data_IF_313082598725
#
_entry.id   IF_313082598725
#
_cell.length_a   1.000
_cell.length_b   1.000
_cell.length_c   1.000
_cell.angle_alpha   90.00
_cell.angle_beta   90.00
_cell.angle_gamma   90.00
#
_symmetry.space_group_name_H-M   'P 1'
#
loop_
_entity.id
_entity.type
_entity.pdbx_description
1 polymer ?
#
# COMPACT_ATOMS: atom_id res chain seq x y z
N UNK A 1 -4.65 8.73 -7.54
CA UNK A 1 -3.65 7.72 -8.23
C UNK A 1 -4.96 7.06 -9.83
N UNK A 2 -4.21 7.35 -10.87
CA UNK A 2 -4.81 6.79 -12.07
C UNK A 2 -4.09 5.76 -12.61
N UNK A 3 -4.52 4.43 -13.15
CA UNK A 3 -4.20 3.26 -13.53
C UNK A 3 -4.71 3.48 -15.04
N UNK A 4 -4.22 3.36 -16.31
CA UNK A 4 -4.66 3.02 -17.37
C UNK A 4 -4.01 1.79 -18.23
N UNK A 5 -5.20 0.75 -18.29
CA UNK A 5 -4.75 -0.06 -18.72
C UNK A 5 -5.18 -0.32 -20.20
N UNK A 6 -4.83 -1.78 -20.98
CA UNK A 6 -4.94 -2.35 -22.04
C UNK A 6 -4.94 -3.78 -22.10
N UNK A 7 -6.18 -4.03 -22.41
CA UNK A 7 -6.46 -5.46 -22.20
C UNK A 7 -5.91 -6.16 -24.00
N UNK A 8 -5.81 -7.68 -23.76
CA UNK A 8 -5.55 -8.16 -25.20
C UNK A 8 -6.14 -7.77 -26.14
N UNK A 9 -7.86 -7.85 -25.81
CA UNK A 9 -8.98 -7.65 -26.91
C UNK A 9 -8.66 -5.85 -27.68
N UNK A 10 -7.83 -5.52 -27.19
CA UNK A 10 -7.86 -3.73 -26.74
C UNK A 10 -8.65 -2.90 -26.25
N UNK A 11 -9.34 -3.20 -25.33
CA UNK A 11 -10.38 -2.82 -24.37
C UNK A 11 -9.40 -2.04 -23.85
N UNK A 12 -10.11 -1.04 -23.12
CA UNK A 12 -9.01 0.28 -22.21
C UNK A 12 -10.34 -0.03 -21.41
N UNK A 13 -9.48 0.57 -19.75
CA UNK A 13 -10.05 0.90 -18.44
C UNK A 13 -8.74 1.87 -17.70
N UNK A 14 -9.56 2.83 -17.10
CA UNK A 14 -8.48 3.74 -16.15
C UNK A 14 -9.37 3.38 -14.71
N UNK A 15 -8.43 2.73 -13.82
CA UNK A 15 -8.63 1.64 -12.43
C UNK A 15 -8.35 3.76 -11.43
N UNK A 16 -9.19 4.21 -10.97
CA UNK A 16 -8.67 5.25 -10.14
C UNK A 16 -9.09 5.16 -8.87
N UNK A 17 -7.89 5.09 -8.29
CA UNK A 17 -8.12 5.12 -6.68
C UNK A 17 -8.31 6.62 -6.07
N UNK A 18 -9.41 6.90 -5.83
CA UNK A 18 -9.87 8.47 -5.12
C UNK A 18 -9.47 8.27 -3.88
N UNK A 19 -9.47 7.36 -3.24
CA UNK A 19 -9.43 7.49 -1.75
C UNK A 19 -8.74 6.39 -0.61
N UNK A 20 -7.63 6.58 -0.32
CA UNK A 20 -6.86 5.71 0.15
C UNK A 20 -6.98 5.36 2.01
N UNK A 21 -7.51 4.41 2.30
CA UNK A 21 -7.86 3.88 3.73
C UNK A 21 -9.10 5.02 4.32
N UNK A 22 -9.81 5.19 3.67
CA UNK A 22 -10.17 6.49 4.22
C UNK A 22 -11.64 5.95 5.23
N UNK A 23 -12.09 6.81 6.06
CA UNK A 23 -13.03 6.53 7.42
C UNK A 23 -14.43 6.60 6.13
N UNK A 24 -15.70 6.28 6.53
CA UNK A 24 -16.38 5.95 5.94
C UNK A 24 -17.56 7.41 5.61
N UNK A 25 -17.27 7.96 6.91
CA UNK A 25 -17.91 9.70 6.63
C UNK A 25 -17.24 10.27 5.72
N UNK A 26 -16.01 9.98 5.48
CA UNK A 26 -15.03 11.14 4.74
C UNK A 26 -15.14 10.71 3.08
N UNK A 27 -15.95 9.71 2.83
CA UNK A 27 -16.07 9.02 1.40
C UNK A 27 -17.54 10.37 0.54
N UNK A 28 -16.36 10.94 -0.55
CA UNK A 28 -17.49 12.18 -1.07
C UNK A 28 -17.55 11.75 -2.57
N UNK A 29 -19.07 11.05 -2.73
CA UNK A 29 -19.59 11.09 -4.00
C UNK A 29 -19.53 11.81 -4.99
N UNK A 30 -19.66 12.96 -4.45
CA UNK A 30 -19.79 14.32 -5.62
C UNK A 30 -18.55 14.12 -5.83
N UNK A 31 -17.65 14.40 -5.58
CA UNK A 31 -15.57 14.65 -5.30
C UNK A 31 -15.55 12.95 -6.45
N UNK A 32 -16.06 11.74 -6.17
CA UNK A 32 -15.76 10.61 -6.72
C UNK A 32 -16.73 11.05 -8.46
N UNK A 33 -17.45 11.34 -8.35
CA UNK A 33 -18.26 12.03 -9.76
C UNK A 33 -16.84 13.14 -10.72
N UNK A 34 -16.91 14.15 -9.67
CA UNK A 34 -16.11 14.83 -10.46
C UNK A 34 -14.61 13.97 -11.08
N UNK A 35 -13.69 13.06 -10.52
CA UNK A 35 -12.66 12.49 -11.23
C UNK A 35 -13.06 11.33 -12.37
N UNK A 36 -14.18 10.93 -12.02
CA UNK A 36 -14.89 10.26 -13.10
C UNK A 36 -15.36 10.70 -14.41
N UNK A 37 -15.59 11.90 -14.25
CA UNK A 37 -16.28 12.57 -15.68
C UNK A 37 -14.92 13.38 -15.79
N UNK A 38 -14.01 14.02 -15.46
CA UNK A 38 -13.29 14.53 -16.16
C UNK A 38 -12.22 13.22 -16.79
N UNK A 39 -11.77 12.18 -16.09
CA UNK A 39 -11.07 10.64 -16.72
C UNK A 39 -11.90 10.08 -17.95
N UNK A 40 -13.31 9.73 -17.95
CA UNK A 40 -14.15 9.37 -19.12
C UNK A 40 -14.15 10.54 -20.33
N UNK A 41 -14.06 12.10 -19.96
CA UNK A 41 -13.75 13.22 -21.00
C UNK A 41 -11.96 12.88 -21.60
N UNK A 42 -11.49 12.59 -21.03
CA UNK A 42 -9.72 12.42 -21.33
C UNK A 42 -9.67 11.37 -22.15
N UNK A 43 -10.88 10.06 -21.83
CA UNK A 43 -10.11 8.96 -22.13
C UNK A 43 -11.57 8.11 -23.13
N UNK A 44 -11.68 8.45 -23.67
CA UNK A 44 -13.44 8.25 -24.22
C UNK A 44 -13.44 6.74 -24.49
N UNK A 45 -12.53 6.44 -24.90
CA UNK A 45 -12.51 5.02 -25.05
C UNK A 45 -12.38 3.90 -24.12
N UNK A 46 -12.02 4.56 -22.77
CA UNK A 46 -11.35 3.64 -21.74
C UNK A 46 -12.93 3.86 -20.72
N UNK A 47 -13.17 2.45 -20.05
CA UNK A 47 -13.93 2.42 -18.93
C UNK A 47 -13.22 2.87 -17.17
N UNK A 48 -14.13 3.91 -16.99
CA UNK A 48 -13.38 4.65 -15.82
C UNK A 48 -13.89 3.68 -14.53
N UNK A 49 -13.40 3.11 -14.10
CA UNK A 49 -13.49 2.43 -12.30
C UNK A 49 -12.75 2.78 -11.38
N UNK A 50 -14.15 4.24 -10.61
CA UNK A 50 -13.48 4.76 -9.15
C UNK A 50 -13.33 3.25 -8.51
N UNK A 51 -12.41 3.20 -7.47
CA UNK A 51 -12.19 2.60 -6.60
C UNK A 51 -12.22 3.38 -5.23
N UNK A 52 -12.80 3.25 -3.93
CA UNK A 52 -13.03 3.46 -2.79
C UNK A 52 -12.32 2.62 -1.87
N UNK A 53 -11.31 2.73 -1.06
CA UNK A 53 -11.38 1.59 -0.16
C UNK A 53 -11.58 2.33 0.94
N UNK A 54 -12.43 1.98 2.00
CA UNK A 54 -13.06 2.01 3.76
C UNK A 54 -12.32 1.28 4.27
N UNK A 55 -11.55 1.45 5.19
CA UNK A 55 -11.19 0.54 6.01
C UNK A 55 -11.98 0.83 7.77
N UNK A 56 -12.39 1.76 8.03
CA UNK A 56 -13.08 2.01 9.06
C UNK A 56 -13.67 1.05 9.50
N UNK A 57 -13.46 1.01 10.68
CA UNK A 57 -13.98 -0.28 12.01
C UNK A 57 -15.92 0.13 12.48
N UNK A 58 -15.95 1.29 12.11
CA UNK A 58 -17.34 2.17 12.48
C UNK A 58 -18.44 1.57 11.48
N UNK A 59 -19.69 1.50 12.16
CA UNK A 59 -20.99 0.43 11.68
C UNK A 59 -21.06 1.52 10.59
N UNK A 60 -20.63 2.55 10.49
CA UNK A 60 -21.63 3.69 9.17
C UNK A 60 -21.37 3.23 8.12
N UNK A 61 -22.42 3.23 7.47
CA UNK A 61 -22.94 2.69 5.89
C UNK A 61 -22.35 4.12 5.10
N UNK A 62 -21.06 3.97 3.94
CA UNK A 62 -20.99 4.76 2.90
C UNK A 62 -22.77 4.38 1.98
N UNK A 63 -22.90 6.01 1.28
CA UNK A 63 -23.41 6.16 0.63
C UNK A 63 -23.67 5.10 -0.45
N UNK A 64 -24.98 4.73 -1.37
CA UNK A 64 -25.04 3.73 -2.43
C UNK A 64 -25.32 4.72 -3.79
N UNK A 65 -25.45 5.82 -3.53
CA UNK A 65 -25.66 7.06 -4.84
C UNK A 65 -25.76 8.58 -4.66
N UNK A 66 -25.04 9.39 -5.80
CA UNK A 66 -25.36 10.23 -4.82
C UNK A 66 -25.88 11.06 -6.64
N UNK A 67 -26.89 12.11 -6.27
CA UNK A 67 -27.72 12.53 -7.77
C UNK A 67 -26.93 13.92 -7.56
N UNK A 68 -27.28 14.19 -8.90
CA UNK A 68 -27.54 16.11 -9.31
C UNK A 68 -28.63 16.53 -9.66
N UNK A 69 -29.74 17.09 -8.98
CA UNK A 69 -31.29 17.18 -10.01
C UNK A 69 -31.25 19.04 -9.84
N UNK A 70 -31.25 19.07 -11.19
CA UNK A 70 -31.74 20.73 -11.79
C UNK A 70 -33.00 21.16 -12.44
N UNK A 71 -33.54 21.97 -11.51
CA UNK A 71 -35.33 22.30 -12.36
C UNK A 71 -36.06 20.86 -11.96
N UNK A 72 -35.84 20.27 -10.72
CA UNK A 72 -36.64 19.09 -10.78
C UNK A 72 -35.96 18.00 -11.79
N UNK A 73 -35.16 17.91 -12.25
CA UNK A 73 -34.68 16.96 -13.51
C UNK A 73 -33.44 16.23 -12.82
N UNK A 74 -32.98 14.93 -12.59
CA UNK A 74 -31.96 14.17 -12.40
C UNK A 74 -30.55 14.36 -13.85
N UNK A 75 -30.21 15.35 -13.78
CA UNK A 75 -29.06 15.28 -14.52
C UNK A 75 -27.96 14.42 -14.70
N UNK A 76 -27.56 14.24 -13.03
CA UNK A 76 -25.99 12.69 -13.11
C UNK A 76 -26.84 11.94 -11.69
N UNK A 77 -26.74 10.94 -12.21
CA UNK A 77 -26.86 10.03 -11.18
C UNK A 77 -25.86 8.94 -11.01
N UNK A 78 -24.83 8.56 -9.81
CA UNK A 78 -23.87 7.82 -9.88
C UNK A 78 -24.06 6.99 -8.98
N UNK A 79 -24.48 5.91 -9.05
CA UNK A 79 -24.41 4.80 -8.40
C UNK A 79 -23.58 4.04 -8.19
N UNK A 80 -23.10 3.31 -6.83
CA UNK A 80 -21.58 2.83 -6.37
C UNK A 80 -22.40 1.64 -5.69
N UNK A 81 -21.58 0.46 -6.28
CA UNK A 81 -21.58 -0.88 -6.09
C UNK A 81 -20.66 -0.74 -4.37
N UNK A 82 -21.27 -0.96 -3.29
CA UNK A 82 -20.57 -1.23 -2.41
C UNK A 82 -20.15 -3.00 -2.04
N UNK A 83 -19.30 -3.23 -1.43
CA UNK A 83 -18.48 -4.59 -1.10
C UNK A 83 -18.26 -4.87 -0.09
N UNK A 84 -18.65 -5.30 0.61
CA UNK A 84 -18.04 -5.42 2.32
C UNK A 84 -17.31 -6.89 2.35
N UNK A 85 -16.23 -7.06 3.11
CA UNK A 85 -15.39 -8.17 2.74
C UNK A 85 -15.60 -8.61 4.20
N UNK A 86 -16.35 -9.71 4.94
CA UNK A 86 -16.01 -10.08 6.25
C UNK A 86 -15.69 -11.59 6.39
N UNK A 87 -15.84 -12.26 7.02
CA UNK A 87 -15.32 -13.28 7.82
C UNK A 87 -16.15 -14.40 6.77
N UNK A 88 -17.44 -14.38 6.63
CA UNK A 88 -18.36 -15.05 5.72
C UNK A 88 -17.55 -15.55 4.38
N UNK A 89 -16.69 -14.06 3.71
CA UNK A 89 -15.67 -14.40 2.00
C UNK A 89 -14.78 -15.38 2.95
N UNK A 90 -14.10 -15.63 3.74
CA UNK A 90 -13.23 -16.65 3.65
C UNK A 90 -12.77 -17.11 2.94
N UNK A 91 -14.18 -18.37 2.97
CA UNK A 91 -13.88 -19.48 2.04
C UNK A 91 -13.75 -18.91 0.53
N UNK A 92 -14.54 -18.03 0.22
CA UNK A 92 -14.91 -17.57 -1.44
C UNK A 92 -12.95 -17.27 -1.48
N UNK A 93 -12.79 -16.55 -0.55
CA UNK A 93 -11.18 -15.75 -0.61
C UNK A 93 -10.43 -16.94 -1.28
N UNK A 94 -9.95 -17.71 0.17
CA UNK A 94 -9.40 -19.07 -0.10
C UNK A 94 -9.47 -19.35 -1.74
N UNK A 95 -10.50 -19.64 -2.07
CA UNK A 95 -10.93 -20.37 -3.47
C UNK A 95 -10.49 -19.86 -4.76
N UNK A 96 -10.71 -18.46 -4.63
CA UNK A 96 -10.08 -17.49 -5.52
C UNK A 96 -7.99 -17.48 -6.23
N UNK A 97 -8.04 -18.28 -5.37
CA UNK A 97 -6.10 -18.16 -5.41
C UNK A 97 -5.35 -17.04 -6.44
N UNK A 98 -5.51 -16.33 -5.62
CA UNK A 98 -5.04 -14.74 -6.67
C UNK A 98 -4.55 -13.70 -4.77
N UNK A 99 -3.73 -13.14 -5.78
CA UNK A 99 -2.89 -12.35 -4.70
C UNK A 99 -4.03 -11.26 -3.82
N UNK A 100 -4.90 -10.68 -4.43
CA UNK A 100 -5.69 -9.83 -4.29
C UNK A 100 -6.41 -10.23 -3.36
N UNK A 101 -6.57 -11.63 -3.42
CA UNK A 101 -7.75 -12.01 -2.36
C UNK A 101 -6.60 -12.51 -1.19
N UNK A 102 -5.84 -12.71 -1.15
CA UNK A 102 -5.15 -13.05 0.07
C UNK A 102 -5.02 -11.85 0.74
N UNK A 103 -4.42 -10.67 0.01
CA UNK A 103 -4.58 -9.15 0.61
C UNK A 103 -5.72 -8.84 1.59
N UNK A 104 -7.12 -8.72 1.09
CA UNK A 104 -8.01 -8.88 0.92
C UNK A 104 -8.59 -9.95 2.38
N UNK A 105 -7.91 -10.85 2.81
CA UNK A 105 -8.18 -11.40 3.71
C UNK A 105 -7.41 -11.35 5.05
N UNK A 106 -6.55 -10.38 4.93
CA UNK A 106 -5.74 -9.87 5.81
C UNK A 106 -6.80 -8.91 7.02
N UNK A 107 -8.16 -8.44 6.10
CA UNK A 107 -9.43 -7.37 6.37
C UNK A 107 -9.85 -7.96 7.52
N UNK A 108 -10.50 -9.76 7.33
CA UNK A 108 -11.39 -10.58 8.57
C UNK A 108 -10.63 -11.07 9.71
N UNK A 109 -9.94 -11.17 9.90
CA UNK A 109 -9.23 -11.98 11.28
C UNK A 109 -8.74 -11.11 11.90
N UNK A 110 -8.92 -11.56 13.20
CA UNK A 110 -9.27 -10.76 14.19
C UNK A 110 -7.62 -10.13 14.90
N UNK A 111 -6.91 -11.32 14.62
CA UNK A 111 -5.70 -11.21 15.20
C UNK A 111 -4.67 -10.79 14.16
N UNK A 112 -4.46 -9.69 14.18
CA UNK A 112 -3.65 -8.49 12.77
C UNK A 112 -2.11 -9.44 13.18
N UNK A 113 -1.58 -10.08 13.89
CA UNK A 113 -0.71 -10.91 13.22
C UNK A 113 -0.93 -12.16 12.42
N UNK A 114 -1.63 -12.99 12.97
CA UNK A 114 -2.52 -14.22 12.33
C UNK A 114 -3.31 -13.59 10.79
N UNK A 115 -3.46 -12.74 10.63
CA UNK A 115 -4.19 -11.98 9.81
C UNK A 115 -2.80 -12.07 8.49
N UNK A 116 -1.75 -10.86 8.86
CA UNK A 116 -0.49 -11.28 7.64
C UNK A 116 -0.10 -12.56 7.44
N UNK A 117 0.20 -13.01 8.57
CA UNK A 117 0.61 -14.62 8.55
C UNK A 117 -0.17 -15.65 7.74
N UNK A 118 -1.58 -15.48 7.65
CA UNK A 118 -2.51 -15.72 6.83
C UNK A 118 -2.56 -15.82 5.72
N UNK A 119 -2.47 -14.34 5.39
CA UNK A 119 -2.57 -13.61 3.88
C UNK A 119 -1.07 -13.93 3.29
N UNK A 120 0.37 -13.68 3.71
CA UNK A 120 1.58 -14.42 3.22
C UNK A 120 1.08 -15.85 2.74
N UNK A 121 0.73 -16.79 3.67
CA UNK A 121 0.67 -18.26 3.32
C UNK A 121 0.11 -18.41 2.14
N UNK A 122 -1.38 -17.51 2.72
CA UNK A 122 -2.77 -17.50 0.86
C UNK A 122 -1.38 -17.39 -0.68
N UNK A 123 -0.65 -16.18 -0.47
CA UNK A 123 -0.14 -15.27 -1.08
C UNK A 123 1.29 -15.93 -2.24
N UNK A 124 1.95 -16.72 -1.22
CA UNK A 124 3.17 -17.63 -1.44
C UNK A 124 2.54 -19.13 -2.14
N UNK A 125 1.19 -19.22 -2.08
CA UNK A 125 0.90 -20.67 -2.73
C UNK A 125 -0.30 -20.24 -3.88
N UNK A 126 -0.17 -18.62 -4.14
CA UNK A 126 -1.18 -18.25 -5.61
C UNK A 126 0.16 -17.67 -6.47
N UNK A 127 -0.23 -18.26 -7.62
CA UNK A 127 0.41 -17.76 -8.86
C UNK A 127 1.01 -16.43 -8.65
N UNK A 128 1.98 -16.31 -9.37
CA UNK A 128 2.85 -14.69 -9.62
C UNK A 128 4.70 -14.93 -9.00
N UNK A 129 5.21 -14.04 -8.74
CA UNK A 129 7.21 -14.16 -9.09
C UNK A 129 7.01 -13.59 -7.28
N UNK A 130 8.05 -14.74 -6.72
CA UNK A 130 7.69 -14.56 -4.72
C UNK A 130 7.92 -13.32 -4.80
N UNK A 131 9.08 -12.33 -5.35
CA UNK A 131 9.34 -10.77 -5.39
C UNK A 131 8.23 -9.94 -4.93
N UNK A 132 6.98 -10.08 -5.44
CA UNK A 132 5.78 -9.37 -5.35
C UNK A 132 5.42 -9.41 -3.54
N UNK A 133 5.77 -10.49 -3.01
CA UNK A 133 5.20 -10.99 -1.76
C UNK A 133 5.75 -10.06 -0.59
N UNK A 134 7.27 -9.16 -1.10
CA UNK A 134 7.72 -8.30 -0.21
C UNK A 134 6.96 -6.99 -0.44
N UNK A 135 6.67 -6.52 -1.70
CA UNK A 135 5.60 -5.27 -2.28
C UNK A 135 4.30 -5.68 -1.76
N UNK A 136 4.17 -6.55 -1.16
CA UNK A 136 2.45 -6.47 -0.83
C UNK A 136 2.33 -6.24 0.87
N UNK A 137 4.03 -7.01 1.49
CA UNK A 137 4.10 -6.98 3.09
C UNK A 137 3.41 -5.22 3.69
N UNK A 138 3.94 -4.48 2.94
CA UNK A 138 3.32 -3.30 3.98
C UNK A 138 2.00 -2.74 3.99
N UNK A 139 1.77 -3.17 2.40
CA UNK A 139 -0.32 -3.07 2.77
C UNK A 139 -0.91 -3.94 3.53
N UNK A 140 -0.68 -5.12 3.02
CA UNK A 140 -0.78 -6.39 4.01
C UNK A 140 -1.31 -5.96 5.70
N UNK A 141 0.32 -5.52 6.20
CA UNK A 141 0.14 -5.38 7.81
C UNK A 141 -0.55 -3.79 7.85
N UNK A 142 -0.69 -2.91 7.09
CA UNK A 142 -1.69 -1.86 6.98
C UNK A 142 -2.99 -1.80 6.87
N UNK A 143 -3.58 -3.16 6.24
CA UNK A 143 -4.82 -3.39 6.13
C UNK A 143 -5.49 -4.20 7.20
N UNK A 144 -4.18 -5.08 7.85
CA UNK A 144 -4.55 -5.79 8.77
C UNK A 144 -4.59 -4.76 10.38
N UNK A 145 -4.13 -3.58 9.97
CA UNK A 145 -3.94 -2.86 11.27
C UNK A 145 -2.78 -3.14 11.85
N UNK A 146 -1.88 -3.88 11.92
CA UNK A 146 -0.69 -4.26 12.96
C UNK A 146 0.11 -3.10 13.56
N UNK A 147 0.34 -3.15 14.62
CA UNK A 147 0.73 -2.18 15.20
C UNK A 147 2.31 -2.79 15.17
N UNK A 148 3.60 -1.78 15.20
CA UNK A 148 4.45 -1.91 15.27
C UNK A 148 5.09 -3.06 16.56
N UNK A 149 4.80 -2.02 17.73
CA UNK A 149 4.90 -3.43 19.17
C UNK A 149 4.74 -5.28 18.61
N UNK A 150 3.72 -5.25 17.56
CA UNK A 150 3.28 -6.86 17.16
C UNK A 150 4.42 -7.55 16.07
N UNK A 151 5.45 -6.38 15.87
CA UNK A 151 6.40 -7.37 14.79
C UNK A 151 7.36 -8.18 15.27
N UNK A 152 7.39 -8.09 16.23
CA UNK A 152 8.72 -9.11 17.17
C UNK A 152 7.65 -10.60 16.92
N UNK A 153 6.29 -10.45 17.43
CA UNK A 153 5.76 -11.81 17.37
C UNK A 153 5.35 -12.24 16.09
N UNK A 154 5.19 -11.13 14.81
CA UNK A 154 4.93 -11.09 13.53
C UNK A 154 6.28 -12.16 12.77
N UNK A 155 7.19 -11.53 13.28
CA UNK A 155 8.86 -12.14 12.46
C UNK A 155 8.82 -13.88 13.48
N UNK A 156 8.76 -13.82 14.86
CA UNK A 156 8.78 -15.64 15.07
C UNK A 156 7.28 -16.44 14.26
N UNK A 157 6.46 -15.85 13.79
CA UNK A 157 5.36 -16.71 13.76
C UNK A 157 5.39 -17.32 12.04
N UNK A 158 6.15 -16.16 11.20
CA UNK A 158 7.13 -16.49 9.89
C UNK A 158 7.90 -17.50 9.99
N UNK A 159 8.72 -17.41 10.98
CA UNK A 159 9.79 -18.29 11.42
C UNK A 159 9.31 -19.97 11.58
N UNK A 160 8.03 -19.81 12.38
CA UNK A 160 7.07 -20.73 12.59
C UNK A 160 6.69 -21.86 11.77
N UNK A 161 6.02 -20.64 10.72
CA UNK A 161 5.72 -21.13 9.13
C UNK A 161 6.83 -21.48 8.29
N UNK A 162 7.87 -21.42 8.60
CA UNK A 162 9.03 -21.48 7.43
C UNK A 162 9.01 -20.81 6.60
N UNK A 163 8.74 -19.47 6.86
CA UNK A 163 8.79 -18.37 5.91
C UNK A 163 10.23 -17.65 6.01
N UNK A 164 10.99 -18.19 5.90
CA UNK A 164 12.90 -17.99 6.30
C UNK A 164 12.97 -16.59 5.26
N UNK A 165 13.14 -16.79 4.07
CA UNK A 165 13.42 -15.88 2.88
C UNK A 165 12.98 -14.18 3.30
N UNK A 166 11.40 -14.27 3.90
CA UNK A 166 10.30 -12.84 4.07
C UNK A 166 11.47 -12.23 4.94
N UNK A 167 11.20 -12.86 6.37
CA UNK A 167 12.76 -12.23 7.65
C UNK A 167 13.58 -11.49 6.58
N UNK A 168 14.24 -13.06 6.48
CA UNK A 168 16.08 -12.10 5.53
C UNK A 168 15.23 -10.64 4.85
N UNK A 169 14.43 -10.75 4.25
CA UNK A 169 14.16 -9.51 3.46
C UNK A 169 13.58 -8.10 3.94
N UNK A 170 13.08 -8.08 4.78
CA UNK A 170 12.44 -7.30 6.01
C UNK A 170 13.73 -6.57 6.41
N UNK A 171 14.61 -7.70 7.04
CA UNK A 171 15.92 -7.39 7.62
C UNK A 171 16.62 -5.84 6.76
N UNK A 172 16.47 -6.94 5.46
CA UNK A 172 17.27 -5.70 4.29
C UNK A 172 16.57 -4.76 4.46
N UNK A 173 15.36 -4.36 4.32
CA UNK A 173 14.56 -3.31 3.94
C UNK A 173 14.35 -2.28 4.76
N UNK A 174 14.52 -3.17 6.01
CA UNK A 174 14.37 -2.18 7.02
C UNK A 174 15.93 -1.73 8.02
N UNK A 175 17.09 -2.19 7.26
CA UNK A 175 18.13 -1.58 7.44
C UNK A 175 18.52 -0.38 6.02
N UNK A 176 17.67 -0.45 5.34
CA UNK A 176 17.87 0.73 3.94
C UNK A 176 16.88 1.99 4.69
N UNK A 177 16.07 1.39 5.16
CA UNK A 177 15.12 2.64 5.79
C UNK A 177 15.76 3.37 7.15
N UNK A 178 15.99 2.32 7.53
CA UNK A 178 17.15 3.17 9.02
C UNK A 178 18.34 3.93 8.23
N UNK A 179 18.89 3.49 7.05
CA UNK A 179 20.03 3.93 6.43
C UNK A 179 19.71 5.81 5.71
N UNK A 180 18.83 5.50 5.22
CA UNK A 180 18.10 6.64 4.62
C UNK A 180 17.62 7.61 5.57
N UNK A 181 17.18 7.03 6.55
CA UNK A 181 16.94 8.22 7.47
C UNK A 181 18.05 8.95 8.50
N UNK A 182 19.13 7.75 8.45
CA UNK A 182 20.24 8.31 9.07
C UNK A 182 21.08 9.75 8.20
N UNK A 183 20.69 8.98 6.87
CA UNK A 183 21.53 9.91 5.55
C UNK A 183 20.92 11.37 5.63
N UNK A 184 19.25 11.27 6.13
CA UNK A 184 18.59 12.56 6.02
C UNK A 184 18.53 13.31 7.13
N UNK A 185 19.27 12.19 8.61
CA UNK A 185 19.25 13.28 9.10
C UNK A 185 20.91 13.91 9.50
N UNK A 186 22.03 13.19 8.70
CA UNK A 186 23.51 13.81 8.54
C UNK A 186 22.70 15.29 7.58
N UNK A 187 22.26 14.93 5.89
CA UNK A 187 22.19 16.56 5.34
C UNK A 187 21.46 17.56 6.36
N UNK A 188 20.18 17.38 7.45
CA UNK A 188 19.80 18.25 7.70
C UNK A 188 20.92 19.34 8.81
N UNK A 189 21.83 18.38 9.41
CA UNK A 189 22.66 18.55 10.43
C UNK A 189 23.49 19.58 9.00
N UNK A 190 23.98 19.50 7.93
CA UNK A 190 24.85 20.09 7.31
C UNK A 190 23.92 21.95 7.05
N UNK A 191 22.48 21.49 6.69
CA UNK A 191 21.76 22.38 6.15
C UNK A 191 21.74 23.92 6.82
N UNK A 192 21.72 22.88 8.54
CA UNK A 192 21.93 23.80 9.70
C UNK A 192 23.60 24.56 9.63
N UNK A 193 24.70 24.55 8.90
CA UNK A 193 25.65 24.43 9.47
C UNK A 193 26.76 23.77 10.48
N UNK A 194 25.94 22.99 11.00
CA UNK A 194 26.56 22.24 12.16
C UNK A 194 27.60 21.25 11.74
N UNK A 195 27.32 20.49 10.73
CA UNK A 195 28.42 19.82 9.93
C UNK A 195 28.49 20.10 8.54
N UNK A 196 29.90 19.89 8.55
CA UNK A 196 30.95 20.52 7.50
C UNK A 196 30.55 19.55 6.64
N UNK A 197 30.59 19.37 4.83
CA UNK A 197 30.38 18.54 3.83
C UNK A 197 31.41 17.56 4.32
N UNK A 198 33.29 18.04 4.59
CA UNK A 198 34.44 16.89 4.76
C UNK A 198 33.96 15.94 5.72
N UNK A 199 33.38 16.47 7.31
CA UNK A 199 32.69 15.73 8.37
C UNK A 199 31.37 14.69 8.20
N UNK A 200 30.21 15.00 7.14
CA UNK A 200 29.49 14.00 7.00
C UNK A 200 30.37 13.12 5.98
N UNK A 201 30.94 13.97 5.14
CA UNK A 201 32.00 12.21 4.00
C UNK A 201 32.04 11.71 5.25
N UNK A 202 33.04 11.54 5.93
CA UNK A 202 33.74 10.69 6.32
C UNK A 202 32.92 10.05 7.62
N UNK A 203 31.64 10.72 8.07
CA UNK A 203 30.17 10.52 8.74
C UNK A 203 29.99 9.08 7.99
N UNK A 204 29.56 9.26 6.42
CA UNK A 204 29.37 8.38 6.13
C UNK A 204 29.69 7.27 5.19
N UNK A 205 31.00 7.28 5.34
CA UNK A 205 32.10 6.49 5.16
C UNK A 205 32.68 5.38 6.15
N UNK A 206 32.64 5.67 7.37
CA UNK A 206 32.78 5.30 8.66
C UNK A 206 31.04 4.15 9.16
N UNK A 207 29.90 5.02 8.32
CA UNK A 207 28.59 3.81 8.59
C UNK A 207 28.44 2.89 7.67
N UNK A 208 29.20 2.98 6.54
CA UNK A 208 29.35 2.01 5.51
C UNK A 208 29.98 1.09 6.26
N UNK A 209 31.64 1.26 6.51
CA UNK A 209 32.18 0.36 6.97
C UNK A 209 32.05 -0.29 8.18
N UNK A 210 31.67 0.90 9.09
CA UNK A 210 30.68 -0.36 10.26
C UNK A 210 29.09 -1.46 9.96
N UNK A 211 29.02 -1.22 8.53
CA UNK A 211 27.68 -2.03 7.93
C UNK A 211 26.36 -1.26 8.85
N UNK A 212 26.42 -0.23 9.68
CA UNK A 212 25.35 0.41 9.88
C UNK A 212 23.94 0.72 9.13
N UNK A 213 24.58 1.07 7.79
CA UNK A 213 24.34 1.90 6.49
C UNK A 213 24.23 0.54 5.56
N UNK A 214 23.58 0.73 4.43
CA UNK A 214 23.89 -0.40 3.19
C UNK A 214 24.61 0.89 2.21
N UNK A 215 25.58 -0.06 1.45
CA UNK A 215 26.86 0.70 0.69
C UNK A 215 26.33 1.55 -0.58
N UNK A 216 25.30 0.64 -1.27
CA UNK A 216 24.31 1.50 -1.76
C UNK A 216 23.73 3.02 -1.77
N UNK A 217 23.08 3.08 -0.40
CA UNK A 217 22.44 4.24 -0.31
C UNK A 217 23.94 4.82 0.30
N UNK A 218 24.60 4.41 0.72
CA UNK A 218 25.68 5.51 1.35
C UNK A 218 26.21 5.70 -0.18
N UNK A 219 26.83 5.32 -0.73
CA UNK A 219 27.16 5.60 -2.20
C UNK A 219 26.37 6.56 -3.18
N UNK A 220 25.27 6.39 -3.18
CA UNK A 220 24.15 7.56 -3.44
C UNK A 220 24.36 8.79 -2.60
N UNK A 221 24.25 8.85 -1.17
CA UNK A 221 24.20 9.81 -0.54
C UNK A 221 25.69 10.68 -0.79
N UNK A 222 26.89 9.56 -0.95
CA UNK A 222 28.00 10.75 -1.15
C UNK A 222 27.70 11.41 -2.35
N UNK A 223 27.43 10.77 -3.68
CA UNK A 223 27.33 11.43 -5.06
C UNK A 223 26.84 12.73 -4.78
N UNK A 224 25.61 12.71 -3.96
CA UNK A 224 24.94 14.22 -3.68
C UNK A 224 25.64 15.36 -2.72
N UNK A 225 26.90 15.08 -2.49
CA UNK A 225 27.43 15.86 -1.66
C UNK A 225 28.46 16.18 -2.19
N UNK A 226 29.19 15.75 -3.59
CA UNK A 226 29.85 16.47 -4.61
C UNK A 226 29.39 18.33 -5.14
#
# INVERSE_FOLDING_TARGET
>A
MALLATWEDGSQAVILLVEHWSEARKVDLRRVNWYVADLALRHPHAVVFPVVLVTDPGAKAVADHWEMVVAGVTTVLLRVRISQVTTADLPRLRSLQNRVAGMLMALVVQDTVEAVVAAFGHMARSPGPLDDLERFLPFIMKLARMPESDVPRFRRRLEEAGMVNVITEMKEEGRAEAGRATVASIRRLMDRGVLTRDVARTELQDLMETGAIPRDIGQEALSLLK
#
